data_IF_951274817731
#
_entry.id   IF_951274817731
#
_cell.length_a   1.000
_cell.length_b   1.000
_cell.length_c   1.000
_cell.angle_alpha   90.00
_cell.angle_beta   90.00
_cell.angle_gamma   90.00
#
_symmetry.space_group_name_H-M   'P 1'
#
loop_
_entity.id
_entity.type
_entity.pdbx_description
1 polymer ?
#
# COMPACT_ATOMS: atom_id res chain seq x y z
N UNK A 1 -14.04 -15.41 -3.04
CA UNK A 1 -13.36 -15.77 -4.37
C UNK A 1 -12.55 -14.28 -5.00
N UNK A 2 -11.27 -14.35 -5.50
CA UNK A 2 -9.99 -13.64 -5.80
C UNK A 2 -10.53 -13.23 -7.06
N UNK A 3 -10.68 -11.48 -6.98
CA UNK A 3 -11.49 -10.83 -8.17
C UNK A 3 -10.23 -10.00 -8.68
N UNK A 4 -9.65 -10.00 -9.91
CA UNK A 4 -8.44 -9.39 -10.33
C UNK A 4 -9.39 -8.09 -11.23
N UNK A 5 -9.16 -6.77 -10.76
CA UNK A 5 -10.16 -5.46 -11.35
C UNK A 5 -9.27 -5.57 -12.87
N UNK A 6 -10.33 -4.73 -13.73
CA UNK A 6 -9.48 -4.24 -14.57
C UNK A 6 -8.69 -3.11 -14.77
N UNK A 7 -8.87 -2.33 -13.62
CA UNK A 7 -7.66 -1.35 -13.65
C UNK A 7 -6.53 -1.94 -13.08
N UNK A 8 -7.01 -2.84 -12.02
CA UNK A 8 -5.40 -3.84 -12.13
C UNK A 8 -4.45 -4.03 -13.23
N UNK A 9 -5.24 -4.97 -14.21
CA UNK A 9 -5.06 -5.24 -15.38
C UNK A 9 -4.34 -4.36 -16.45
N UNK A 10 -5.04 -2.82 -16.22
CA UNK A 10 -4.86 -1.82 -17.18
C UNK A 10 -3.12 -1.07 -16.07
N UNK A 11 -3.19 -1.43 -14.99
CA UNK A 11 -2.33 -0.75 -14.16
C UNK A 11 -0.54 -1.68 -14.63
N UNK A 12 -0.90 -3.00 -14.72
CA UNK A 12 0.30 -3.78 -15.05
C UNK A 12 0.93 -4.44 -16.66
N UNK A 13 -0.44 -3.79 -17.55
CA UNK A 13 -0.12 -3.97 -18.76
C UNK A 13 0.70 -3.21 -19.05
N UNK A 14 0.95 -1.78 -19.11
CA UNK A 14 2.38 -1.26 -19.88
C UNK A 14 3.78 -1.64 -18.97
N UNK A 15 3.27 -2.25 -17.94
CA UNK A 15 4.95 -2.86 -17.19
C UNK A 15 5.17 -3.52 -18.23
N UNK A 16 4.33 -5.14 -18.64
CA UNK A 16 4.54 -5.95 -19.02
C UNK A 16 4.94 -5.79 -20.50
N UNK A 17 4.12 -4.62 -21.24
CA UNK A 17 4.51 -4.01 -22.94
C UNK A 17 6.34 -3.59 -22.86
N UNK A 18 6.44 -2.77 -21.60
CA UNK A 18 7.86 -1.72 -21.95
C UNK A 18 8.82 -3.19 -21.17
N UNK A 19 8.70 -4.00 -20.20
CA UNK A 19 9.39 -4.99 -19.47
C UNK A 19 9.88 -6.05 -20.94
N UNK A 20 8.45 -6.47 -21.61
CA UNK A 20 9.22 -7.63 -22.98
C UNK A 20 9.89 -6.37 -24.16
N UNK A 21 9.34 -5.23 -24.29
CA UNK A 21 10.33 -4.52 -25.36
C UNK A 21 11.88 -4.24 -24.95
N UNK A 22 12.30 -4.38 -23.57
CA UNK A 22 13.76 -4.16 -23.46
C UNK A 22 14.19 -5.31 -23.20
N UNK A 23 13.25 -6.63 -22.79
CA UNK A 23 14.11 -7.78 -22.92
C UNK A 23 14.54 -8.32 -24.28
N UNK A 24 13.58 -7.80 -25.22
CA UNK A 24 14.09 -8.26 -26.68
C UNK A 24 15.23 -7.35 -27.59
N UNK A 25 15.52 -6.13 -26.73
CA UNK A 25 16.27 -5.39 -27.08
C UNK A 25 17.63 -5.36 -26.95
N UNK A 26 17.56 -5.81 -25.12
CA UNK A 26 19.08 -5.77 -24.24
C UNK A 26 18.96 -7.56 -23.62
N UNK A 27 18.16 -8.35 -24.05
CA UNK A 27 18.12 -9.92 -23.43
C UNK A 27 17.38 -9.54 -21.94
N UNK A 28 17.06 -10.41 -21.77
CA UNK A 28 16.56 -10.82 -20.00
C UNK A 28 16.94 -10.58 -18.84
N UNK A 29 18.52 -10.86 -19.36
CA UNK A 29 19.62 -10.53 -17.73
C UNK A 29 20.33 -9.77 -17.88
N UNK A 30 20.17 -8.61 -18.81
CA UNK A 30 21.12 -7.43 -18.98
C UNK A 30 20.93 -6.16 -18.60
N UNK A 31 21.27 -5.21 -18.25
CA UNK A 31 21.02 -3.67 -18.00
C UNK A 31 21.05 -3.12 -19.24
N UNK A 32 19.13 -2.52 -19.28
CA UNK A 32 19.36 -1.71 -20.63
C UNK A 32 20.24 -0.86 -20.62
N UNK A 33 20.43 0.79 -19.54
CA UNK A 33 21.83 1.62 -20.08
C UNK A 33 22.29 1.86 -19.40
N UNK A 34 24.25 2.21 -19.51
CA UNK A 34 25.09 2.98 -18.37
C UNK A 34 24.09 4.38 -17.16
N UNK A 35 24.48 3.79 -16.35
CA UNK A 35 23.73 4.25 -15.09
C UNK A 35 24.11 5.91 -15.17
N UNK A 36 25.20 6.55 -16.13
CA UNK A 36 25.66 8.05 -15.76
C UNK A 36 24.70 9.08 -16.22
N UNK A 37 23.94 8.80 -17.49
CA UNK A 37 23.49 9.71 -18.08
C UNK A 37 22.05 10.14 -17.86
N UNK A 38 21.04 10.26 -16.83
CA UNK A 38 20.08 10.57 -16.11
C UNK A 38 19.48 10.76 -14.89
N UNK A 39 20.48 11.02 -13.75
CA UNK A 39 20.62 11.31 -12.83
C UNK A 39 19.85 12.44 -12.42
N UNK A 40 19.17 12.84 -11.99
CA UNK A 40 18.10 13.77 -11.35
C UNK A 40 18.80 13.98 -9.88
N UNK A 41 19.65 15.43 -10.27
CA UNK A 41 20.06 16.13 -9.06
C UNK A 41 19.78 17.45 -8.53
N UNK A 42 20.19 18.09 -7.40
CA UNK A 42 19.27 19.05 -7.09
C UNK A 42 17.96 19.24 -6.88
N UNK A 43 17.31 20.64 -7.38
CA UNK A 43 15.77 20.88 -7.35
C UNK A 43 15.26 20.04 -8.16
N UNK A 44 15.81 19.19 -9.33
CA UNK A 44 15.02 18.11 -9.97
C UNK A 44 14.94 16.83 -9.33
N UNK A 45 15.36 16.70 -8.67
CA UNK A 45 15.32 15.18 -7.56
C UNK A 45 13.66 15.82 -6.73
N UNK A 46 12.98 16.65 -6.71
CA UNK A 46 11.47 17.08 -6.25
C UNK A 46 10.45 16.49 -7.62
N UNK A 47 11.27 16.20 -8.89
CA UNK A 47 10.74 16.12 -10.03
C UNK A 47 10.76 14.27 -10.05
N UNK A 48 11.55 13.88 -9.35
CA UNK A 48 11.77 12.33 -9.41
C UNK A 48 10.29 11.94 -8.78
N UNK A 49 9.73 11.05 -9.85
CA UNK A 49 8.39 10.49 -10.12
C UNK A 49 7.99 9.68 -8.53
N UNK A 50 9.36 8.88 -8.17
CA UNK A 50 9.50 8.08 -6.99
C UNK A 50 8.80 8.62 -5.57
N UNK A 51 9.65 10.28 -5.26
CA UNK A 51 9.13 11.31 -4.09
C UNK A 51 7.90 11.34 -4.48
N UNK A 52 7.23 12.24 -5.78
CA UNK A 52 6.04 12.41 -5.90
C UNK A 52 4.55 11.33 -5.82
N UNK A 53 5.12 10.29 -5.88
CA UNK A 53 4.20 9.54 -5.85
C UNK A 53 4.05 8.53 -4.07
N UNK A 54 5.20 8.36 -3.45
CA UNK A 54 5.12 8.61 -2.20
C UNK A 54 4.52 10.02 -1.09
N UNK A 55 4.24 10.96 -2.12
CA UNK A 55 3.40 12.37 -1.85
C UNK A 55 2.17 12.14 -1.90
N UNK A 56 1.32 11.63 -3.23
CA UNK A 56 0.40 11.63 -3.13
C UNK A 56 0.08 10.22 -2.49
N UNK A 57 0.43 9.14 -2.21
CA UNK A 57 -0.17 7.98 -1.27
C UNK A 57 -0.57 8.93 0.55
N UNK A 58 0.43 9.54 0.76
CA UNK A 58 -0.08 10.27 2.19
C UNK A 58 -1.09 11.38 1.74
N UNK A 59 -0.98 11.77 0.72
CA UNK A 59 -2.46 12.88 0.66
C UNK A 59 -3.58 12.43 0.66
N UNK A 60 -3.39 11.06 -0.35
CA UNK A 60 -5.00 10.18 -0.40
C UNK A 60 -5.33 9.94 1.23
N UNK A 61 -4.09 9.45 1.92
CA UNK A 61 -4.11 8.86 3.20
C UNK A 61 -5.02 10.07 3.80
N UNK A 62 -4.46 11.02 3.38
CA UNK A 62 -5.37 12.29 4.48
C UNK A 62 -6.84 12.47 4.07
N UNK A 63 -7.34 12.41 2.87
CA UNK A 63 -8.11 12.80 2.56
C UNK A 63 -9.34 11.33 2.64
N UNK A 64 -8.37 10.31 2.59
CA UNK A 64 -9.62 9.40 3.14
C UNK A 64 -9.79 9.22 4.60
N UNK A 65 -8.94 10.17 5.50
CA UNK A 65 -9.35 9.91 6.58
C UNK A 65 -10.02 11.30 7.02
N UNK A 66 -10.66 12.30 6.48
CA UNK A 66 -11.27 13.30 6.84
C UNK A 66 -12.62 13.38 6.45
N UNK A 67 -13.52 13.61 7.00
CA UNK A 67 -14.92 13.91 6.40
C UNK A 67 -15.43 15.29 6.60
N UNK A 68 -15.48 15.96 5.54
CA UNK A 68 -16.35 17.22 6.12
C UNK A 68 -17.71 17.51 5.70
N UNK A 69 -18.30 17.73 6.79
CA UNK A 69 -19.86 17.73 7.02
C UNK A 69 -19.86 19.78 6.86
N UNK A 70 -21.31 20.19 6.73
CA UNK A 70 -21.51 21.37 6.63
C UNK A 70 -20.77 22.45 7.78
N UNK A 71 -20.68 21.89 9.15
CA UNK A 71 -20.25 22.48 10.37
C UNK A 71 -19.31 22.06 10.63
N UNK A 72 -18.49 20.85 10.47
CA UNK A 72 -17.57 20.28 11.29
C UNK A 72 -16.36 19.47 10.10
N UNK A 73 -15.58 18.71 10.82
CA UNK A 73 -14.55 18.54 10.40
C UNK A 73 -13.95 16.73 11.05
N UNK A 74 -14.22 15.79 10.58
CA UNK A 74 -14.08 14.69 11.20
C UNK A 74 -13.41 13.94 10.80
N UNK A 75 -12.33 12.99 11.81
CA UNK A 75 -11.30 12.48 11.63
C UNK A 75 -11.71 10.90 11.77
N UNK A 76 -11.60 9.98 10.53
CA UNK A 76 -12.01 8.37 10.26
C UNK A 76 -10.49 7.66 10.54
N UNK A 77 -10.00 7.17 12.07
CA UNK A 77 -9.28 6.74 12.83
C UNK A 77 -9.12 5.26 12.18
N UNK A 78 -10.39 4.44 11.88
CA UNK A 78 -10.30 3.58 10.94
C UNK A 78 -9.39 3.06 10.15
N UNK A 79 -10.07 4.40 8.77
CA UNK A 79 -9.06 4.38 7.62
C UNK A 79 -7.25 4.20 8.12
N UNK A 80 -7.10 4.80 9.11
CA UNK A 80 -5.39 5.47 9.34
C UNK A 80 -5.41 3.87 9.94
N UNK A 81 -5.79 3.36 10.72
CA UNK A 81 -5.39 1.96 11.49
C UNK A 81 -5.00 1.04 10.33
N UNK A 82 -6.25 1.04 9.37
CA UNK A 82 -6.16 0.17 7.75
C UNK A 82 -4.97 0.47 7.01
N UNK A 83 -4.71 1.58 6.93
CA UNK A 83 -3.22 1.94 5.94
C UNK A 83 -2.06 1.28 7.52
N UNK A 84 -2.24 1.47 8.44
CA UNK A 84 -1.22 1.27 9.17
C UNK A 84 -0.68 -0.38 9.33
N UNK A 85 -1.59 -0.70 9.09
CA UNK A 85 -1.99 -2.58 9.06
C UNK A 85 -1.19 -3.05 7.81
N UNK A 86 -2.09 -2.16 6.68
CA UNK A 86 -1.63 -2.39 5.18
C UNK A 86 0.22 -2.06 5.11
N UNK A 87 0.41 -0.72 5.73
CA UNK A 87 1.90 -0.46 5.96
C UNK A 87 2.82 -1.63 6.64
N UNK A 88 2.74 -2.51 7.56
CA UNK A 88 2.94 -2.84 8.70
C UNK A 88 3.25 -4.61 8.09
N UNK A 89 2.24 -5.03 7.67
CA UNK A 89 2.26 -5.84 6.25
C UNK A 89 3.25 -5.92 5.37
N UNK A 90 3.06 -4.91 4.70
CA UNK A 90 4.26 -4.52 3.55
C UNK A 90 5.47 -4.60 4.05
N UNK A 91 5.60 -4.15 4.96
CA UNK A 91 7.04 -4.01 5.78
C UNK A 91 7.28 -5.42 5.94
N UNK A 92 6.44 -6.44 6.67
CA UNK A 92 6.70 -7.71 6.83
C UNK A 92 6.85 -8.51 5.42
N UNK A 93 6.21 -8.66 4.22
CA UNK A 93 6.46 -8.86 2.99
C UNK A 93 7.97 -8.66 2.54
N UNK A 94 8.19 -6.98 2.40
CA UNK A 94 9.47 -6.76 1.87
C UNK A 94 10.53 -7.13 3.08
N UNK A 95 10.37 -7.35 3.94
CA UNK A 95 11.58 -8.13 4.89
C UNK A 95 12.05 -9.27 4.04
N UNK A 96 10.90 -10.25 3.32
CA UNK A 96 10.93 -11.49 3.74
C UNK A 96 11.76 -11.60 1.76
N UNK A 97 11.28 -10.03 1.51
CA UNK A 97 11.96 -9.37 -0.40
C UNK A 97 13.58 -9.62 0.04
N UNK A 98 13.87 -8.58 1.02
CA UNK A 98 15.22 -8.83 1.68
C UNK A 98 16.25 -9.64 1.79
N UNK A 99 15.71 -10.25 2.43
CA UNK A 99 16.05 -12.33 2.82
C UNK A 99 16.39 -12.68 1.41
N UNK A 100 15.46 -12.60 0.60
CA UNK A 100 15.68 -13.39 -0.46
C UNK A 100 16.69 -13.21 -1.62
N UNK A 101 16.62 -11.99 -1.56
CA UNK A 101 17.63 -10.88 -2.32
C UNK A 101 19.11 -11.50 -2.14
N UNK A 102 19.15 -11.55 -0.90
CA UNK A 102 20.76 -12.00 -0.01
C UNK A 102 21.28 -13.12 -0.58
N UNK A 103 19.83 -14.44 -0.55
CA UNK A 103 20.31 -15.92 -1.46
C UNK A 103 20.79 -15.85 -2.64
N UNK A 104 19.74 -14.84 -3.57
CA UNK A 104 19.88 -14.58 -4.65
C UNK A 104 21.17 -14.09 -5.16
N UNK A 105 22.10 -13.66 -4.35
CA UNK A 105 23.52 -12.85 -4.70
C UNK A 105 23.85 -12.09 -6.14
N UNK A 106 22.56 -11.75 -6.15
CA UNK A 106 22.67 -10.74 -7.73
C UNK A 106 22.84 -9.59 -7.28
N UNK A 107 23.75 -9.00 -7.40
CA UNK A 107 24.53 -7.72 -7.51
C UNK A 107 23.97 -6.82 -8.82
N UNK A 108 23.74 -7.60 -10.21
CA UNK A 108 23.57 -7.02 -11.29
C UNK A 108 23.16 -5.68 -11.15
N UNK A 109 22.91 -4.93 -12.35
CA UNK A 109 22.68 -3.53 -12.43
C UNK A 109 22.61 -2.54 -11.05
N UNK A 110 23.33 -3.29 -10.07
CA UNK A 110 23.82 -2.11 -8.65
C UNK A 110 25.11 -1.34 -8.95
N UNK A 111 24.98 -0.06 -8.78
CA UNK A 111 26.06 0.27 -8.33
C UNK A 111 27.06 0.11 -7.22
N UNK A 112 28.66 -0.19 -8.18
CA UNK A 112 29.31 -0.49 -7.34
C UNK A 112 29.37 -2.01 -7.31
N UNK A 113 28.27 -2.50 -7.39
CA UNK A 113 28.11 -3.89 -6.77
C UNK A 113 27.79 -3.79 -5.05
N UNK A 114 26.64 -2.44 -4.76
CA UNK A 114 26.69 -2.32 -3.46
C UNK A 114 25.76 -2.59 -2.44
N UNK A 115 24.73 -3.48 -3.22
CA UNK A 115 23.43 -3.96 -2.91
C UNK A 115 22.84 -5.17 -3.31
N UNK A 116 22.16 -5.82 -3.21
CA UNK A 116 21.64 -7.19 -4.05
C UNK A 116 20.05 -6.57 -4.37
N UNK A 117 20.45 -6.72 -5.79
CA UNK A 117 19.11 -6.37 -7.01
C UNK A 117 18.32 -7.38 -7.49
N UNK A 118 18.22 -8.81 -7.20
CA UNK A 118 17.73 -10.00 -7.83
C UNK A 118 16.67 -9.53 -8.00
N UNK A 119 15.82 -8.58 -7.13
CA UNK A 119 14.31 -8.63 -7.28
C UNK A 119 14.41 -7.16 -6.90
N UNK A 120 13.16 -6.46 -8.04
CA UNK A 120 13.24 -5.25 -7.80
C UNK A 120 11.91 -4.85 -7.02
N UNK A 121 12.21 -3.88 -5.44
CA UNK A 121 11.51 -3.65 -4.92
C UNK A 121 10.83 -2.11 -4.71
N UNK A 122 10.88 -1.69 -6.40
CA UNK A 122 10.06 -0.88 -6.66
C UNK A 122 9.13 -1.05 -6.86
N UNK A 123 8.70 -2.49 -7.58
CA UNK A 123 7.87 -2.78 -8.79
C UNK A 123 6.99 -3.80 -8.00
N UNK A 124 7.23 -4.16 -6.41
CA UNK A 124 6.76 -4.41 -5.54
C UNK A 124 6.06 -4.04 -4.81
N UNK A 125 6.51 -2.95 -4.25
CA UNK A 125 5.88 -1.36 -3.38
C UNK A 125 4.64 -0.56 -4.42
N UNK A 126 5.27 -0.61 -5.63
CA UNK A 126 3.77 0.05 -6.25
C UNK A 126 2.87 -0.60 -6.48
N UNK A 127 2.68 -1.52 -6.49
CA UNK A 127 1.41 -3.03 -7.10
C UNK A 127 1.28 -3.28 -5.52
N UNK A 128 1.74 -3.82 -4.78
CA UNK A 128 1.06 -3.39 -3.26
C UNK A 128 0.03 -2.15 -2.86
N UNK A 129 0.38 -1.20 -3.40
CA UNK A 129 0.28 0.25 -2.48
C UNK A 129 -0.73 0.78 -3.38
N UNK A 130 -1.02 0.16 -5.18
CA UNK A 130 -2.14 0.35 -5.79
C UNK A 130 -3.49 -0.17 -5.41
N UNK A 131 -3.28 -0.98 -4.45
CA UNK A 131 -4.35 -2.49 -4.16
C UNK A 131 -4.55 -1.75 -3.12
N UNK A 132 -3.57 -1.16 -1.80
CA UNK A 132 -4.37 -0.57 -0.79
C UNK A 132 -4.67 0.99 -1.07
N UNK A 133 -4.63 1.67 -2.16
CA UNK A 133 -5.14 2.86 -2.28
C UNK A 133 -6.27 2.95 -3.43
N UNK A 134 -6.74 1.90 -3.65
CA UNK A 134 -8.07 1.41 -4.47
C UNK A 134 -8.54 0.69 -3.03
N UNK A 135 -8.72 0.41 -2.34
CA UNK A 135 -9.78 -0.61 -1.37
C UNK A 135 -9.88 1.08 -0.54
N UNK A 136 -9.11 1.89 -0.04
CA UNK A 136 -8.78 2.95 0.81
C UNK A 136 -9.91 4.50 0.03
N UNK A 137 -9.62 4.81 -1.11
CA UNK A 137 -10.71 5.43 -2.20
C UNK A 137 -12.01 4.55 -2.41
N UNK A 138 -12.41 3.70 -2.57
CA UNK A 138 -13.50 3.39 -2.34
C UNK A 138 -14.40 3.37 -1.24
N UNK A 139 -13.21 3.05 -0.63
CA UNK A 139 -14.30 3.42 1.27
C UNK A 139 -14.99 5.08 0.87
N UNK A 140 -13.85 5.83 0.25
CA UNK A 140 -14.40 7.41 0.53
C UNK A 140 -16.40 7.19 -0.18
N UNK A 141 -16.55 6.53 -0.55
CA UNK A 141 -18.29 6.13 -1.08
C UNK A 141 -19.18 5.80 -0.26
N UNK A 142 -18.95 5.37 0.82
CA UNK A 142 -19.86 5.18 1.94
C UNK A 142 -20.27 6.39 2.72
N UNK A 143 -21.71 6.18 2.61
CA UNK A 143 -22.38 7.44 3.42
C UNK A 143 -22.24 7.04 4.64
N UNK A 144 -22.57 7.76 5.57
CA UNK A 144 -22.37 7.63 7.41
C UNK A 144 -23.92 7.75 7.21
N UNK A 145 -24.60 6.45 7.55
CA UNK A 145 -26.13 6.07 7.93
C UNK A 145 -26.65 6.63 9.51
N UNK A 146 -25.44 7.86 10.26
CA UNK A 146 -26.21 8.21 11.01
C UNK A 146 -25.52 9.61 11.39
N UNK A 147 -25.85 10.61 11.25
CA UNK A 147 -25.30 12.07 11.63
C UNK A 147 -25.51 12.08 13.19
N UNK A 148 -26.08 11.47 14.39
CA UNK A 148 -26.92 12.33 15.00
C UNK A 148 -25.95 12.25 16.49
N UNK A 149 -24.86 11.42 16.60
CA UNK A 149 -24.11 11.41 17.75
C UNK A 149 -22.51 12.26 17.58
N UNK A 150 -22.41 13.36 18.14
CA UNK A 150 -20.94 14.22 17.81
C UNK A 150 -20.70 14.61 18.78
N UNK A 151 -19.92 14.09 19.80
CA UNK A 151 -19.28 14.81 20.60
C UNK A 151 -18.17 13.60 21.01
N UNK A 152 -17.01 13.75 21.14
CA UNK A 152 -15.98 13.09 21.68
C UNK A 152 -16.39 11.71 21.81
N UNK A 153 -16.98 11.11 20.66
CA UNK A 153 -17.89 9.59 20.32
C UNK A 153 -16.93 9.28 19.03
N UNK A 154 -15.64 8.45 18.89
CA UNK A 154 -14.99 7.42 18.22
C UNK A 154 -16.30 6.45 17.60
N UNK A 155 -17.55 7.31 16.83
CA UNK A 155 -18.07 6.04 16.27
C UNK A 155 -17.27 5.32 15.28
N UNK A 156 -16.69 3.94 15.60
CA UNK A 156 -16.43 3.42 14.83
C UNK A 156 -17.15 2.86 14.02
N UNK A 157 -17.54 3.54 12.98
CA UNK A 157 -18.00 2.83 11.53
C UNK A 157 -17.65 1.55 11.91
N UNK A 158 -17.84 0.24 12.21
CA UNK A 158 -17.54 -0.73 11.23
C UNK A 158 -18.26 -0.36 9.55
N UNK A 159 -17.38 -0.28 8.91
CA UNK A 159 -17.57 -0.47 7.41
C UNK A 159 -18.26 -1.37 7.31
N UNK A 160 -19.70 -2.00 7.42
CA UNK A 160 -20.52 -2.91 7.12
C UNK A 160 -19.65 -3.38 5.86
N UNK A 161 -19.13 -4.75 5.92
CA UNK A 161 -18.38 -5.13 4.48
C UNK A 161 -19.52 -5.71 3.95
N UNK A 162 -20.32 -4.73 2.76
CA UNK A 162 -20.96 -4.97 1.97
C UNK A 162 -21.15 -6.15 1.22
N UNK A 163 -22.06 -6.91 0.84
CA UNK A 163 -20.88 -8.28 -0.10
C UNK A 163 -20.29 -7.52 -0.83
N UNK A 164 -18.92 -7.69 -0.80
CA UNK A 164 -17.94 -7.15 -2.34
C UNK A 164 -18.75 -8.12 -3.50
N UNK A 165 -19.24 -7.93 -4.01
CA UNK A 165 -19.78 -8.56 -5.24
C UNK A 165 -20.70 -7.83 -5.83
N UNK A 166 -20.02 -7.03 -6.86
CA UNK A 166 -20.89 -6.37 -7.61
C UNK A 166 -19.85 -5.55 -8.95
N UNK A 167 -18.95 -6.28 -9.76
CA UNK A 167 -17.89 -5.27 -10.80
C UNK A 167 -18.96 -5.01 -11.40
N UNK A 168 -19.96 -3.88 -11.33
CA UNK A 168 -20.45 -3.46 -13.08
C UNK A 168 -19.23 -1.83 -13.12
N UNK A 169 -18.79 -1.84 -14.08
CA UNK A 169 -18.05 -0.79 -14.72
C UNK A 169 -19.12 0.65 -14.47
N UNK A 170 -19.09 1.16 -13.79
CA UNK A 170 -20.00 2.50 -13.66
C UNK A 170 -18.90 3.08 -12.95
N UNK A 171 -17.99 3.72 -14.09
CA UNK A 171 -17.16 5.13 -13.49
C UNK A 171 -17.65 6.46 -12.89
N UNK A 172 -19.42 6.45 -13.30
CA UNK A 172 -20.10 7.21 -13.09
C UNK A 172 -21.34 7.30 -12.49
N UNK A 173 -22.14 6.50 -11.84
CA UNK A 173 -23.51 5.77 -11.70
C UNK A 173 -23.77 6.09 -10.19
N UNK A 174 -23.17 7.06 -8.83
CA UNK A 174 -23.19 6.89 -7.43
C UNK A 174 -23.12 8.96 -7.49
N UNK A 175 -23.97 9.77 -6.46
CA UNK A 175 -23.65 11.01 -6.53
C UNK A 175 -22.52 11.29 -5.82
N UNK A 176 -21.08 11.66 -7.07
CA UNK A 176 -19.88 10.99 -5.99
C UNK A 176 -19.73 13.19 -5.81
N UNK A 177 -19.33 12.71 -3.91
CA UNK A 177 -19.07 13.52 -3.50
C UNK A 177 -17.84 14.45 -3.69
N UNK A 178 -17.76 15.92 -4.00
CA UNK A 178 -16.29 16.74 -4.08
C UNK A 178 -15.50 15.46 -3.73
N UNK A 179 -15.58 15.24 -2.53
CA UNK A 179 -14.33 14.14 -2.23
C UNK A 179 -13.77 13.12 -2.78
N UNK A 180 -15.17 12.45 -3.09
CA UNK A 180 -14.77 11.20 -3.99
C UNK A 180 -13.67 11.92 -5.93
N UNK A 181 -14.55 12.93 -5.83
CA UNK A 181 -13.67 12.94 -7.50
C UNK A 181 -12.35 13.40 -7.27
N UNK A 182 -12.23 14.41 -6.05
CA UNK A 182 -10.53 14.61 -5.50
C UNK A 182 -9.92 13.32 -5.71
N UNK A 183 -10.44 12.43 -4.37
CA UNK A 183 -9.51 11.05 -4.14
C UNK A 183 -9.58 10.37 -5.85
N UNK A 184 -10.11 10.36 -6.54
CA UNK A 184 -9.97 9.43 -7.79
C UNK A 184 -8.45 10.24 -8.76
N UNK A 185 -9.15 11.76 -8.60
CA UNK A 185 -7.55 12.45 -9.58
C UNK A 185 -6.80 11.93 -8.94
N UNK A 186 -6.46 11.93 -7.46
CA UNK A 186 -5.17 11.81 -7.12
C UNK A 186 -4.79 10.44 -6.96
N UNK A 187 -5.35 9.16 -7.05
CA UNK A 187 -5.46 7.94 -7.57
C UNK A 187 -4.81 7.88 -9.09
N UNK A 188 -5.75 8.78 -9.21
CA UNK A 188 -4.72 8.58 -10.80
C UNK A 188 -3.66 9.12 -11.20
N UNK A 189 -2.97 10.54 -10.13
CA UNK A 189 -1.91 10.88 -10.21
C UNK A 189 -1.16 9.80 -9.92
N UNK A 190 -1.02 9.27 -8.62
CA UNK A 190 -0.52 7.84 -7.88
C UNK A 190 -0.35 6.98 -8.98
N UNK A 191 -1.03 6.88 -9.91
CA UNK A 191 -1.00 5.37 -11.20
C UNK A 191 0.62 6.39 -11.80
N UNK A 192 0.19 7.29 -12.67
CA UNK A 192 0.90 8.42 -13.43
C UNK A 192 2.72 7.91 -13.00
N UNK A 193 3.16 8.62 -11.67
CA UNK A 193 3.80 8.73 -11.06
C UNK A 193 4.72 7.43 -10.86
N UNK A 194 3.70 6.52 -10.24
CA UNK A 194 3.91 5.11 -10.65
C UNK A 194 4.68 4.44 -11.07
N UNK A 195 4.28 4.88 -12.69
CA UNK A 195 4.37 4.38 -14.00
C UNK A 195 6.24 4.55 -14.16
N UNK A 196 5.95 6.18 -14.19
CA UNK A 196 7.19 7.06 -14.35
C UNK A 196 8.08 6.51 -13.72
N UNK A 197 7.95 6.07 -12.38
CA UNK A 197 9.22 5.46 -11.65
C UNK A 197 9.29 4.17 -12.08
N UNK A 198 8.10 3.31 -12.18
CA UNK A 198 8.71 2.13 -12.50
C UNK A 198 9.17 2.02 -14.16
N UNK A 199 9.30 2.89 -15.07
CA UNK A 199 9.67 2.68 -15.87
C UNK A 199 11.01 3.58 -16.21
N UNK A 200 11.43 4.27 -15.39
CA UNK A 200 12.54 5.17 -15.24
C UNK A 200 13.51 3.67 -14.50
N UNK A 201 13.18 2.92 -13.98
CA UNK A 201 14.08 2.11 -12.86
C UNK A 201 14.17 0.98 -14.17
N UNK A 202 13.80 0.36 -15.30
CA UNK A 202 14.18 -0.37 -15.86
C UNK A 202 14.94 0.33 -17.25
N UNK A 203 14.36 1.56 -17.48
CA UNK A 203 15.39 2.21 -18.64
C UNK A 203 16.84 2.94 -18.35
N UNK A 204 16.78 3.19 -17.72
CA UNK A 204 18.05 4.17 -16.77
C UNK A 204 18.71 2.51 -16.28
N UNK A 205 18.33 1.44 -16.12
CA UNK A 205 19.29 0.08 -16.02
C UNK A 205 19.73 -0.22 -14.64
N UNK A 206 18.71 0.37 -13.42
CA UNK A 206 18.55 -0.16 -12.49
C UNK A 206 18.49 -1.43 -11.91
N UNK A 207 17.76 -2.19 -12.87
CA UNK A 207 17.05 -3.45 -13.03
C UNK A 207 17.03 -4.11 -14.48
N UNK A 208 17.67 -5.74 -14.27
CA UNK A 208 17.26 -6.57 -15.24
C UNK A 208 15.79 -6.08 -15.37
N UNK A 209 15.07 -7.17 -17.00
CA UNK A 209 13.64 -7.42 -17.03
C UNK A 209 13.23 -8.64 -16.33
N UNK A 210 14.86 -9.40 -16.03
CA UNK A 210 14.06 -10.85 -14.96
C UNK A 210 13.81 -10.42 -13.45
N UNK A 211 14.67 -9.49 -13.06
CA UNK A 211 14.81 -8.37 -11.88
C UNK A 211 13.51 -8.00 -11.60
N UNK A 212 12.64 -7.27 -12.84
CA UNK A 212 11.20 -6.59 -12.93
C UNK A 212 10.21 -8.03 -12.77
N UNK A 213 10.23 -8.85 -13.96
CA UNK A 213 9.05 -10.04 -14.04
C UNK A 213 9.24 -10.16 -12.15
N UNK A 214 10.47 -11.09 -11.76
CA UNK A 214 10.51 -11.25 -10.27
C UNK A 214 9.48 -10.21 -9.42
N UNK A 215 9.66 -8.81 -9.29
CA UNK A 215 9.19 -7.94 -8.55
C UNK A 215 7.62 -7.68 -8.84
N UNK A 216 7.01 -7.99 -10.57
CA UNK A 216 5.97 -7.95 -10.29
C UNK A 216 5.16 -9.41 -9.98
N UNK A 217 5.44 -10.32 -10.35
CA UNK A 217 4.91 -11.29 -9.99
C UNK A 217 4.89 -11.19 -8.09
N UNK A 218 6.07 -11.01 -7.58
CA UNK A 218 5.95 -11.38 -5.89
C UNK A 218 5.31 -9.96 -5.75
N UNK A 219 4.62 -8.67 -6.21
CA UNK A 219 3.92 -7.67 -6.31
C UNK A 219 2.37 -8.24 -6.04
N UNK A 220 2.11 -8.89 -6.98
CA UNK A 220 0.79 -9.99 -7.44
C UNK A 220 0.26 -10.51 -6.09
N UNK A 221 1.53 -11.64 -6.30
CA UNK A 221 1.37 -12.18 -4.63
C UNK A 221 0.78 -11.30 -3.18
N UNK A 222 1.67 -10.18 -3.18
CA UNK A 222 1.35 -9.55 -1.99
C UNK A 222 0.21 -8.99 -2.31
N UNK A 223 -0.73 -8.43 -3.26
CA UNK A 223 -2.44 -8.02 -3.70
C UNK A 223 -2.90 -9.07 -3.12
N UNK A 224 -2.67 -10.34 -3.39
CA UNK A 224 -3.46 -11.61 -3.01
C UNK A 224 -3.56 -11.91 -1.22
N UNK A 225 -2.24 -11.82 -0.76
CA UNK A 225 -2.22 -11.79 0.49
C UNK A 225 -2.99 -10.53 1.12
N UNK A 226 -2.48 -9.29 1.13
CA UNK A 226 -3.14 -8.15 1.16
C UNK A 226 -5.29 -7.74 0.89
N UNK A 227 -5.31 -8.91 -0.08
CA UNK A 227 -7.19 -9.24 -0.15
C UNK A 227 -6.82 -10.31 1.16
N UNK A 228 -6.20 -11.36 1.73
CA UNK A 228 -6.53 -11.95 1.90
C UNK A 228 -6.82 -11.14 4.08
N UNK A 229 -5.92 -10.96 3.89
CA UNK A 229 -5.61 -10.01 5.04
C UNK A 229 -7.07 -9.21 5.59
N UNK A 230 -7.15 -8.16 4.45
CA UNK A 230 -8.52 -7.65 5.00
C UNK A 230 -9.84 -8.41 5.21
N UNK A 231 -9.46 -9.40 5.04
CA UNK A 231 -10.95 -10.25 5.25
C UNK A 231 -11.01 -11.14 6.73
N UNK A 232 -9.88 -10.82 7.53
CA UNK A 232 -9.78 -11.00 8.88
C UNK A 232 -10.56 -9.92 9.69
N UNK A 233 -11.18 -10.67 10.68
CA UNK A 233 -11.82 -9.14 11.76
C UNK A 233 -10.73 -8.26 12.20
N UNK A 234 -11.56 -6.90 11.83
CA UNK A 234 -10.28 -5.96 12.16
C UNK A 234 -9.67 -6.18 13.63
N UNK A 235 -10.38 -6.48 14.77
CA UNK A 235 -9.50 -6.52 16.09
C UNK A 235 -8.45 -7.92 15.88
N UNK A 236 -8.34 -8.26 15.02
CA UNK A 236 -6.95 -9.55 14.99
C UNK A 236 -6.03 -9.11 14.26
N UNK A 237 -6.30 -7.95 12.97
CA UNK A 237 -5.47 -7.52 12.19
C UNK A 237 -4.14 -7.02 12.45
N UNK A 238 -4.44 -6.27 13.66
CA UNK A 238 -3.32 -5.32 13.92
C UNK A 238 -2.25 -6.44 15.02
N UNK A 239 -2.84 -7.11 15.95
CA UNK A 239 -2.42 -8.82 16.64
C UNK A 239 -1.23 -9.85 15.66
N UNK A 240 -1.94 -9.97 14.49
CA UNK A 240 -1.63 -10.80 13.74
C UNK A 240 -0.04 -10.20 12.94
N UNK A 241 -0.06 -8.81 12.60
CA UNK A 241 0.81 -8.72 11.53
C UNK A 241 1.84 -7.97 12.84
N UNK A 242 1.33 -8.01 13.93
CA UNK A 242 2.52 -7.49 15.05
C UNK A 242 3.18 -9.01 15.16
N UNK A 243 2.34 -10.12 15.59
CA UNK A 243 3.48 -11.11 15.14
C UNK A 243 4.21 -11.77 13.99
N UNK A 244 3.69 -11.33 13.01
CA UNK A 244 4.46 -11.98 11.83
C UNK A 244 5.20 -10.62 11.41
N UNK A 245 5.26 -9.48 11.76
CA UNK A 245 6.94 -8.45 11.84
C UNK A 245 7.60 -8.95 12.42
N UNK A 246 7.63 -9.52 14.13
CA UNK A 246 8.40 -9.85 14.84
C UNK A 246 9.19 -11.20 14.29
N UNK A 247 8.66 -12.45 13.50
CA UNK A 247 8.99 -13.10 12.79
C UNK A 247 9.87 -12.85 12.03
N UNK A 248 9.45 -12.18 10.63
CA UNK A 248 10.09 -11.95 9.77
C UNK A 248 11.35 -10.93 10.51
N UNK A 249 11.59 -10.26 11.42
CA UNK A 249 12.64 -9.40 11.43
C UNK A 249 13.25 -10.31 12.17
N UNK A 250 13.27 -11.26 13.08
CA UNK A 250 13.63 -12.25 14.00
C UNK A 250 14.42 -13.23 13.06
N UNK A 251 13.77 -13.62 11.64
CA UNK A 251 14.90 -14.44 10.80
C UNK A 251 15.53 -13.40 10.54
N UNK A 252 15.17 -12.24 10.17
CA UNK A 252 16.44 -11.52 9.23
C UNK A 252 17.44 -11.45 9.89
N UNK A 253 17.46 -10.99 11.46
CA UNK A 253 18.55 -10.55 12.44
C UNK A 253 19.32 -12.36 12.63
N UNK A 254 18.37 -13.69 12.66
CA UNK A 254 18.80 -14.62 12.77
C UNK A 254 20.04 -14.50 11.82
N UNK A 255 19.75 -14.08 10.60
CA UNK A 255 20.66 -14.51 9.14
C UNK A 255 21.52 -13.60 8.87
N UNK A 256 21.10 -12.05 9.55
CA UNK A 256 22.15 -11.35 9.01
C UNK A 256 23.45 -10.88 10.35
N UNK A 257 22.61 -10.92 11.09
CA UNK A 257 23.17 -10.38 12.89
C UNK A 257 22.94 -9.02 12.71
N UNK A 258 22.11 -8.17 11.75
CA UNK A 258 21.69 -6.71 11.17
C UNK A 258 20.85 -6.47 12.42
N UNK A 259 20.25 -5.63 12.77
CA UNK A 259 19.21 -4.87 13.30
C UNK A 259 18.29 -3.91 11.99
N UNK A 260 17.60 -4.06 11.75
CA UNK A 260 16.35 -3.17 10.74
C UNK A 260 16.32 -1.96 11.40
N UNK A 261 15.69 -0.95 10.78
CA UNK A 261 15.57 -0.16 11.33
C UNK A 261 13.75 0.07 12.49
N UNK A 262 14.22 0.44 13.82
CA UNK A 262 12.67 0.50 14.61
C UNK A 262 11.95 1.25 13.94
N UNK A 263 11.47 2.22 13.50
CA UNK A 263 10.26 2.59 12.60
C UNK A 263 8.96 1.86 12.61
N UNK A 264 9.26 0.46 12.07
CA UNK A 264 8.70 -0.67 11.76
C UNK A 264 7.49 -1.13 12.82
N UNK A 265 8.69 -1.07 13.72
CA UNK A 265 8.04 -1.71 15.60
C UNK A 265 7.44 -0.54 16.22
N UNK A 266 7.55 0.45 16.20
CA UNK A 266 7.21 1.29 16.73
C UNK A 266 5.79 1.43 15.90
N UNK A 267 5.75 1.51 14.87
CA UNK A 267 4.13 1.32 13.80
C UNK A 267 3.49 0.61 14.25
N UNK A 268 4.12 -0.84 14.57
CA UNK A 268 3.23 -1.88 14.85
C UNK A 268 2.70 -1.78 16.29
N UNK A 269 3.42 -1.33 17.17
CA UNK A 269 2.75 -0.77 18.29
C UNK A 269 1.80 0.11 18.28
N UNK A 270 2.12 1.07 17.86
CA UNK A 270 0.97 2.25 17.34
C UNK A 270 -0.16 1.54 17.41
N UNK A 271 -0.44 0.74 15.99
CA UNK A 271 -1.32 0.64 15.34
C UNK A 271 -2.04 -0.71 16.04
N UNK A 272 -1.43 -1.22 17.06
CA UNK A 272 -1.90 -2.44 17.82
C UNK A 272 -2.88 -1.60 19.12
N UNK A 273 -2.21 -0.44 19.79
CA UNK A 273 -2.53 0.28 20.74
C UNK A 273 -3.81 0.99 20.39
N UNK A 274 -4.18 1.58 19.00
CA UNK A 274 -5.11 2.35 18.60
C UNK A 274 -6.47 1.21 17.90
N UNK A 275 -5.60 -0.03 17.88
CA UNK A 275 -6.96 -0.54 17.42
C UNK A 275 -7.58 -1.45 18.85
N UNK A 276 -7.14 -1.59 20.07
CA UNK A 276 -7.31 -2.14 21.36
C UNK A 276 -8.18 -0.96 21.71
N UNK A 277 -7.54 0.52 22.10
CA UNK A 277 -8.48 1.45 22.33
C UNK A 277 -9.83 1.59 21.38
N UNK A 278 -9.98 1.74 20.14
CA UNK A 278 -11.06 1.86 19.27
C UNK A 278 -11.70 0.44 19.91
N UNK A 279 -11.41 -0.72 20.07
CA UNK A 279 -12.46 -2.04 20.69
C UNK A 279 -12.90 -2.07 21.87
N UNK A 280 -12.03 -1.04 22.85
CA UNK A 280 -12.56 -0.83 24.51
C UNK A 280 -13.63 0.07 23.98
N UNK A 281 -13.42 1.43 23.35
CA UNK A 281 -14.58 2.35 23.50
C UNK A 281 -15.59 1.69 22.65
N UNK A 282 -15.39 0.91 21.74
CA UNK A 282 -16.92 -0.10 21.12
C UNK A 282 -17.79 -1.03 22.44
N UNK A 283 -16.73 -1.46 22.80
CA UNK A 283 -17.45 -2.39 24.11
C UNK A 283 -18.56 -1.66 24.89
N UNK A 284 -17.75 -0.58 25.51
CA UNK A 284 -17.89 0.40 26.24
C UNK A 284 -19.46 1.22 25.84
N UNK A 285 -19.61 1.77 24.90
CA UNK A 285 -20.40 2.12 24.43
C UNK A 285 -21.76 1.01 24.33
N UNK A 286 -21.36 -0.34 23.62
CA UNK A 286 -22.49 -1.20 23.55
C UNK A 286 -22.93 -1.59 25.02
N UNK A 287 -22.27 -1.26 26.48
CA UNK A 287 -22.46 -1.26 27.81
C UNK A 287 -23.82 -0.26 27.99
N UNK A 288 -23.29 0.86 27.95
CA UNK A 288 -24.13 1.71 28.27
C UNK A 288 -25.68 2.03 27.42
N UNK A 289 -26.00 1.15 26.41
CA UNK A 289 -26.70 1.27 25.25
C UNK A 289 -27.44 -0.02 26.12
N UNK A 290 -27.05 -0.91 26.84
CA UNK A 290 -27.87 -1.95 27.31
C UNK A 290 -28.23 -1.84 28.87
N UNK A 291 -28.05 -0.90 29.09
CA UNK A 291 -28.00 -0.63 30.91
C UNK A 291 -29.04 0.56 30.91
N UNK A 292 -29.72 0.85 29.61
CA UNK A 292 -31.07 1.86 29.68
C UNK A 292 -31.96 1.54 29.21
N UNK A 293 -31.78 0.26 28.81
CA UNK A 293 -32.64 -0.65 28.55
C UNK A 293 -33.37 -2.01 29.26
N UNK A 294 -33.38 -1.67 30.42
CA UNK A 294 -33.48 -2.39 31.79
C UNK A 294 -34.41 -1.27 32.38
#
# INVERSE_FOLDING_TARGET
MFQISWTFICFLFPLFCLTTYISLDTGFTQCHSDFNQLKRIGIYQLLNPQIISKILLLIILVVCSIRITRARAIVIISIIIEFLNAYILFSSLYTLIIISKIYMNDKKCSFNESKYNGISGHYFTYIYYFQVLTHLVDSISLELKNPFFMFFTTEVFQIQRIKFFEFNFHPFQKSKSFQSVFGMLLFFGYILFSWGTLFDTLIIGYHTPRQVIIGIVLGILSTFLYQLFILIPFKFQSLLNSLFLIIVTSCYYILTHEVLNGIECAVAITSLVFTVVIEYYNNYQHINTTTMLI
#
